data_IF_912127761550
#
_entry.id   IF_912127761550
#
_cell.length_a   1.000
_cell.length_b   1.000
_cell.length_c   1.000
_cell.angle_alpha   90.00
_cell.angle_beta   90.00
_cell.angle_gamma   90.00
#
_symmetry.space_group_name_H-M   'P 1'
#
loop_
_entity.id
_entity.type
_entity.pdbx_description
1 polymer ?
#
# COMPACT_ATOMS: atom_id res chain seq x y z
N UNK A 1 -7.49 -12.95 -34.54
CA UNK A 1 -6.26 -13.09 -34.68
C UNK A 1 -5.56 -12.99 -33.06
N UNK A 2 -5.08 -14.49 -33.16
CA UNK A 2 -4.48 -14.64 -31.63
C UNK A 2 -2.90 -13.66 -31.55
N UNK A 3 -3.05 -12.94 -30.87
CA UNK A 3 -1.68 -11.73 -30.88
C UNK A 3 -0.69 -13.36 -29.70
N UNK A 4 0.24 -13.81 -30.95
CA UNK A 4 1.30 -14.80 -30.64
C UNK A 4 2.02 -13.70 -29.84
N UNK A 5 2.03 -14.33 -28.06
CA UNK A 5 2.55 -13.60 -26.50
C UNK A 5 4.13 -13.87 -27.09
N UNK A 6 4.51 -12.27 -26.53
CA UNK A 6 5.61 -11.96 -26.71
C UNK A 6 7.06 -12.73 -25.71
N UNK A 7 7.75 -13.15 -26.19
CA UNK A 7 8.54 -13.78 -25.10
C UNK A 7 9.45 -12.97 -24.45
N UNK A 8 9.24 -12.69 -23.26
CA UNK A 8 9.64 -11.87 -22.08
C UNK A 8 11.03 -11.92 -21.98
N UNK A 9 11.76 -12.84 -22.40
CA UNK A 9 13.18 -13.01 -22.36
C UNK A 9 13.77 -13.15 -20.48
N UNK A 10 14.81 -13.45 -20.27
CA UNK A 10 15.48 -13.23 -19.26
C UNK A 10 14.93 -14.09 -18.19
N UNK A 11 14.74 -13.58 -16.49
CA UNK A 11 13.73 -14.39 -15.95
C UNK A 11 12.42 -15.12 -15.60
N UNK A 12 11.75 -13.81 -16.85
CA UNK A 12 10.65 -14.16 -17.25
C UNK A 12 10.54 -15.56 -18.70
N UNK A 13 11.58 -15.92 -18.96
CA UNK A 13 11.23 -16.79 -20.28
C UNK A 13 10.73 -17.95 -20.14
N UNK A 14 9.42 -18.02 -21.14
CA UNK A 14 8.73 -19.14 -21.29
C UNK A 14 8.86 -20.50 -21.81
N UNK A 15 10.49 -20.66 -21.94
CA UNK A 15 10.71 -22.25 -22.08
C UNK A 15 12.24 -21.76 -21.33
N UNK A 16 12.33 -22.20 -20.44
CA UNK A 16 13.75 -22.72 -19.16
C UNK A 16 14.41 -23.68 -19.75
N UNK A 17 15.61 -23.80 -20.01
CA UNK A 17 16.05 -25.04 -20.21
C UNK A 17 16.42 -26.17 -18.49
N UNK A 18 16.27 -27.40 -19.24
CA UNK A 18 16.50 -28.07 -17.98
C UNK A 18 17.14 -27.65 -16.70
N UNK A 19 18.74 -27.32 -16.92
CA UNK A 19 19.39 -26.85 -16.21
C UNK A 19 19.25 -25.80 -15.32
N UNK A 20 18.54 -24.56 -15.99
CA UNK A 20 18.00 -23.67 -15.80
C UNK A 20 16.98 -23.73 -14.68
N UNK A 21 16.04 -24.36 -14.99
CA UNK A 21 14.84 -24.87 -14.27
C UNK A 21 14.80 -25.87 -12.75
N UNK A 22 16.27 -26.35 -13.28
CA UNK A 22 16.61 -27.39 -11.54
C UNK A 22 17.48 -25.92 -11.03
N UNK A 23 18.03 -25.03 -11.38
CA UNK A 23 19.12 -24.14 -10.44
C UNK A 23 17.93 -23.04 -10.01
N UNK A 24 16.84 -22.70 -10.53
CA UNK A 24 15.84 -21.78 -10.24
C UNK A 24 14.68 -22.48 -9.13
N UNK A 25 14.73 -23.72 -9.32
CA UNK A 25 13.76 -25.03 -8.64
C UNK A 25 14.64 -24.81 -7.14
N UNK A 26 15.98 -25.08 -7.17
CA UNK A 26 16.87 -25.50 -6.00
C UNK A 26 16.86 -23.83 -5.12
N UNK A 27 17.19 -22.56 -5.94
CA UNK A 27 17.35 -21.25 -5.47
C UNK A 27 15.74 -20.88 -4.53
N UNK A 28 14.54 -21.22 -5.53
CA UNK A 28 13.46 -20.95 -5.16
C UNK A 28 13.02 -21.77 -3.53
N UNK A 29 13.49 -22.91 -3.51
CA UNK A 29 12.83 -23.60 -2.15
C UNK A 29 14.13 -23.39 -1.36
N UNK A 30 14.87 -22.66 -1.56
CA UNK A 30 16.19 -22.23 -0.33
C UNK A 30 15.12 -21.20 0.03
N UNK A 31 14.79 -20.36 -0.79
CA UNK A 31 14.51 -18.81 -0.21
C UNK A 31 12.80 -18.43 0.15
N UNK A 32 12.40 -19.84 -0.12
CA UNK A 32 10.62 -19.98 0.50
C UNK A 32 11.23 -20.70 1.76
N UNK A 33 12.37 -21.33 1.95
CA UNK A 33 12.41 -22.29 3.25
C UNK A 33 12.20 -21.85 4.33
N UNK A 34 11.17 -22.01 5.13
CA UNK A 34 11.17 -21.76 6.93
C UNK A 34 12.82 -21.48 7.08
N UNK A 35 13.30 -21.83 6.89
CA UNK A 35 14.60 -21.90 7.88
C UNK A 35 15.48 -20.36 7.37
N UNK A 36 15.50 -20.42 5.88
CA UNK A 36 15.86 -19.05 5.36
C UNK A 36 15.03 -17.79 5.94
N UNK A 37 13.87 -17.91 5.81
CA UNK A 37 12.58 -16.33 6.43
C UNK A 37 13.14 -16.40 7.92
N UNK A 38 13.15 -17.56 8.22
CA UNK A 38 13.68 -17.23 10.45
C UNK A 38 14.78 -16.62 10.23
N UNK A 39 15.84 -16.82 9.34
CA UNK A 39 17.01 -16.45 9.48
C UNK A 39 17.09 -14.86 9.15
N UNK A 40 16.77 -14.73 8.14
CA UNK A 40 16.43 -13.30 7.46
C UNK A 40 15.89 -12.22 8.72
N UNK A 41 14.72 -12.93 9.27
CA UNK A 41 13.83 -11.99 10.38
C UNK A 41 14.76 -11.89 11.74
N UNK A 42 15.84 -12.63 12.09
CA UNK A 42 16.38 -12.74 12.93
C UNK A 42 17.37 -11.63 12.86
N UNK A 43 17.98 -11.82 11.65
CA UNK A 43 19.06 -10.54 11.10
C UNK A 43 18.41 -9.23 11.40
N UNK A 44 16.94 -8.98 10.60
CA UNK A 44 17.02 -7.71 10.64
C UNK A 44 16.40 -7.04 11.98
N UNK A 45 16.31 -7.87 13.07
CA UNK A 45 16.37 -8.10 14.68
C UNK A 45 17.28 -7.78 15.84
N UNK A 46 18.28 -8.32 14.92
CA UNK A 46 19.60 -8.24 15.59
C UNK A 46 20.17 -6.91 15.23
N UNK A 47 19.98 -6.37 13.64
CA UNK A 47 20.41 -5.26 13.61
C UNK A 47 19.72 -4.35 13.86
N UNK A 48 18.08 -4.00 14.54
CA UNK A 48 17.62 -2.99 15.36
C UNK A 48 17.82 -3.30 16.71
N UNK A 49 18.02 -4.60 17.45
CA UNK A 49 18.48 -4.40 18.76
C UNK A 49 20.32 -3.41 19.06
N UNK A 50 21.16 -3.52 17.80
CA UNK A 50 22.27 -3.22 17.86
C UNK A 50 22.35 -1.95 17.39
N UNK A 51 21.60 -1.52 16.95
CA UNK A 51 20.81 0.15 16.48
C UNK A 51 20.32 0.75 17.39
N UNK A 52 19.76 0.13 18.96
CA UNK A 52 18.66 0.58 19.88
C UNK A 52 17.65 0.92 19.24
N UNK A 53 16.89 0.65 17.99
CA UNK A 53 15.71 1.47 17.33
C UNK A 53 14.63 0.70 17.53
N UNK A 54 13.83 1.65 17.59
CA UNK A 54 12.20 1.04 17.95
C UNK A 54 11.51 0.45 16.85
N UNK A 55 10.42 -0.38 17.05
CA UNK A 55 10.12 -0.86 15.88
C UNK A 55 9.21 -0.04 14.86
N UNK A 56 9.80 -0.21 13.87
CA UNK A 56 8.82 0.63 12.50
C UNK A 56 7.89 -0.17 11.65
N UNK A 57 7.21 0.24 11.38
CA UNK A 57 5.51 -0.51 10.49
C UNK A 57 5.87 0.61 9.53
N UNK A 58 6.10 0.64 8.57
CA UNK A 58 5.30 1.12 6.98
C UNK A 58 4.34 1.30 6.76
N UNK A 59 3.71 2.09 6.46
CA UNK A 59 2.17 1.65 6.03
C UNK A 59 2.08 2.75 4.61
N UNK A 60 2.13 2.55 3.87
CA UNK A 60 1.65 3.03 1.98
C UNK A 60 0.26 2.95 1.73
N UNK A 61 -0.11 4.44 1.60
CA UNK A 61 -2.19 4.41 1.71
C UNK A 61 -1.41 5.38 -0.24
N UNK A 62 -2.56 4.72 -0.77
CA UNK A 62 -2.97 5.17 -1.71
C UNK A 62 -4.56 5.50 -1.66
N UNK A 63 -5.33 6.61 -1.93
CA UNK A 63 -6.91 7.10 -1.48
C UNK A 63 -7.63 6.24 -2.16
N UNK A 64 -7.74 6.18 -3.93
CA UNK A 64 -8.21 5.84 -4.61
C UNK A 64 -7.93 4.40 -4.83
N UNK A 65 -7.46 3.57 -3.81
CA UNK A 65 -7.32 2.18 -3.59
C UNK A 65 -8.05 1.80 -2.71
N UNK A 66 -8.94 0.83 -2.58
CA UNK A 66 -10.30 0.29 -1.89
C UNK A 66 -9.21 -0.85 -0.96
N UNK A 67 -8.53 -1.29 -1.37
CA UNK A 67 -7.43 -2.06 0.29
C UNK A 67 -6.79 -1.42 0.87
N UNK A 68 -6.43 -0.17 0.41
CA UNK A 68 -5.74 0.82 1.17
C UNK A 68 -6.78 1.53 2.14
N UNK A 69 -7.99 1.31 2.20
CA UNK A 69 -9.33 2.17 2.60
C UNK A 69 -9.31 0.88 3.82
N UNK A 70 -9.58 -0.26 3.56
CA UNK A 70 -9.83 -1.50 4.59
C UNK A 70 -7.86 -1.71 5.45
N UNK A 71 -7.26 -1.48 4.82
CA UNK A 71 -5.79 -1.32 5.49
C UNK A 71 -5.79 -0.08 6.39
N UNK A 72 -6.19 0.66 6.18
CA UNK A 72 -6.89 2.07 7.07
C UNK A 72 -7.10 1.66 8.62
N UNK A 73 -8.55 0.58 8.21
CA UNK A 73 -9.23 0.59 9.48
C UNK A 73 -8.24 -0.33 10.40
N UNK A 74 -7.15 -0.59 10.11
CA UNK A 74 -6.81 -1.91 10.90
C UNK A 74 -5.32 -1.18 11.43
N UNK A 75 -5.07 0.02 11.06
CA UNK A 75 -3.82 0.94 11.81
C UNK A 75 -3.81 0.87 13.37
N UNK A 76 -5.23 1.27 13.63
CA UNK A 76 -5.27 1.46 15.37
C UNK A 76 -5.13 0.96 16.18
N UNK A 77 -5.62 -0.38 15.74
CA UNK A 77 -5.91 -1.81 16.50
C UNK A 77 -4.08 -2.47 15.99
N UNK A 78 -3.41 -2.41 15.19
CA UNK A 78 -1.91 -2.92 15.33
C UNK A 78 -1.78 -2.17 15.91
N UNK A 79 -0.95 -0.79 16.21
CA UNK A 79 -0.99 0.45 16.70
C UNK A 79 -1.27 0.17 18.26
N UNK A 80 -2.00 -0.24 18.66
CA UNK A 80 -2.62 -1.08 20.39
C UNK A 80 -2.14 -2.38 20.54
N UNK A 81 -2.07 -3.00 19.57
CA UNK A 81 -1.62 -4.47 19.89
C UNK A 81 -0.70 -4.44 19.85
N UNK A 82 0.77 -4.25 19.65
CA UNK A 82 1.61 -3.95 19.44
C UNK A 82 2.59 -3.18 19.66
N UNK A 83 3.89 -2.65 20.20
CA UNK A 83 5.25 -2.00 21.00
C UNK A 83 5.66 -1.62 19.26
N UNK A 84 5.09 -1.05 18.40
CA UNK A 84 5.15 -0.42 16.64
C UNK A 84 4.95 1.23 16.61
N UNK A 85 6.04 2.16 16.11
CA UNK A 85 5.53 2.85 15.48
C UNK A 85 4.99 2.93 14.04
N UNK A 86 4.12 3.48 13.88
CA UNK A 86 3.79 3.40 12.78
C UNK A 86 3.71 4.50 11.53
N UNK A 87 4.40 4.63 10.45
CA UNK A 87 5.13 5.97 9.82
C UNK A 87 4.16 5.98 8.45
N UNK A 88 3.48 6.48 8.13
CA UNK A 88 2.41 6.68 7.07
C UNK A 88 2.80 7.33 5.97
N UNK A 89 3.02 7.02 4.47
CA UNK A 89 3.29 7.45 3.26
C UNK A 89 2.13 7.36 2.68
N UNK A 90 1.99 8.92 2.02
CA UNK A 90 0.94 8.80 0.66
C UNK A 90 1.96 8.57 -0.62
N UNK A 91 0.95 7.65 -1.48
CA UNK A 91 1.65 6.91 -2.53
C UNK A 91 0.90 7.28 -3.66
N UNK A 92 1.57 7.60 -5.19
CA UNK A 92 0.98 7.46 -6.48
C UNK A 92 0.33 5.90 -6.54
N UNK A 93 -0.54 5.25 -7.10
CA UNK A 93 -0.92 4.15 -7.79
C UNK A 93 0.11 3.60 -8.76
N UNK A 94 0.43 2.06 -8.69
CA UNK A 94 1.04 1.67 -9.67
C UNK A 94 0.74 2.57 -11.27
N UNK A 95 1.73 2.64 -11.89
CA UNK A 95 1.81 3.30 -13.35
C UNK A 95 2.91 1.95 -14.02
N UNK A 96 2.36 2.67 -15.25
CA UNK A 96 3.12 1.94 -16.74
C UNK A 96 2.41 0.30 -16.94
N UNK A 97 3.79 -0.52 -16.86
CA UNK A 97 3.69 -2.48 -17.40
C UNK A 97 3.48 -2.74 -15.83
N UNK A 98 3.44 -2.48 -14.87
CA UNK A 98 3.01 -3.00 -13.77
C UNK A 98 1.51 -2.57 -13.03
N UNK A 99 1.00 -2.09 -13.98
CA UNK A 99 -0.92 -1.70 -13.88
C UNK A 99 -1.12 -2.03 -15.19
N UNK A 100 -1.65 -3.29 -15.40
CA UNK A 100 -2.40 -3.74 -16.68
C UNK A 100 -3.78 -3.15 -16.45
N UNK A 101 -4.64 -2.93 -17.02
CA UNK A 101 -6.16 -2.34 -17.16
C UNK A 101 -6.61 -1.43 -15.72
N UNK A 102 -5.60 -0.38 -15.35
CA UNK A 102 -5.83 -0.10 -14.10
C UNK A 102 -7.30 0.09 -13.69
N UNK A 103 -7.92 0.81 -14.62
CA UNK A 103 -9.29 0.90 -14.19
C UNK A 103 -10.29 -0.23 -13.74
N UNK A 104 -10.25 -1.31 -14.37
CA UNK A 104 -10.17 -2.85 -14.20
C UNK A 104 -9.89 -3.48 -12.99
N UNK A 105 -8.97 -2.97 -12.09
CA UNK A 105 -8.31 -3.37 -11.19
C UNK A 105 -8.21 -2.83 -10.36
N UNK A 106 -9.12 -1.40 -10.21
CA UNK A 106 -9.52 -0.54 -9.14
C UNK A 106 -10.89 -0.76 -8.83
N UNK A 107 -11.80 -1.81 -9.79
CA UNK A 107 -13.13 -2.19 -9.78
C UNK A 107 -13.27 -3.47 -8.99
N UNK A 108 -11.95 -3.89 -9.48
CA UNK A 108 -11.92 -5.12 -8.93
C UNK A 108 -11.63 -5.13 -7.41
N UNK A 109 -10.58 -4.34 -7.15
CA UNK A 109 -10.59 -3.92 -6.00
C UNK A 109 -11.38 -3.79 -4.76
N UNK A 110 -12.45 -2.57 -5.31
CA UNK A 110 -13.20 -2.18 -4.43
C UNK A 110 -14.34 -3.17 -4.38
N UNK A 111 -14.09 -4.29 -5.38
CA UNK A 111 -15.32 -5.62 -5.54
C UNK A 111 -15.07 -6.29 -4.28
N UNK A 112 -13.82 -6.85 -4.69
CA UNK A 112 -13.18 -7.19 -3.49
C UNK A 112 -13.41 -7.13 -1.97
N UNK A 113 -13.02 -5.79 -1.53
CA UNK A 113 -12.85 -5.25 -0.37
C UNK A 113 -14.81 -5.12 -0.28
N UNK A 114 -15.35 -5.16 -0.67
CA UNK A 114 -16.87 -5.34 -0.25
C UNK A 114 -16.72 -6.30 0.02
N UNK A 115 -16.69 -7.57 -0.47
CA UNK A 115 -17.16 -8.63 0.18
C UNK A 115 -16.40 -9.20 1.37
N UNK A 116 -15.26 -8.93 1.58
CA UNK A 116 -14.27 -9.22 2.68
C UNK A 116 -14.54 -8.64 3.69
N UNK A 117 -14.73 -7.41 3.46
CA UNK A 117 -14.51 -6.49 4.59
C UNK A 117 -15.44 -6.96 6.44
N UNK A 118 -16.95 -7.23 6.08
CA UNK A 118 -17.18 -8.13 6.76
C UNK A 118 -16.91 -9.21 7.60
N UNK A 119 -15.94 -9.69 6.86
CA UNK A 119 -15.42 -11.46 7.54
C UNK A 119 -13.89 -10.50 8.67
N UNK A 120 -13.48 -9.80 8.36
CA UNK A 120 -12.29 -9.23 8.75
C UNK A 120 -13.10 -8.65 10.18
N UNK A 121 -14.29 -7.52 10.20
CA UNK A 121 -14.72 -6.94 11.27
C UNK A 121 -14.76 -5.59 10.73
N UNK A 122 -14.62 -5.51 9.22
CA UNK A 122 -13.94 -3.95 8.93
C UNK A 122 -15.68 -3.68 8.23
N UNK A 123 -15.72 -2.31 7.68
CA UNK A 123 -16.59 -1.70 6.78
C UNK A 123 -16.71 -1.01 5.60
N UNK A 124 -17.36 -1.19 4.74
CA UNK A 124 -16.83 -1.06 3.42
C UNK A 124 -18.71 -0.38 2.83
N UNK A 125 -18.39 0.33 2.09
CA UNK A 125 -19.84 0.81 1.27
C UNK A 125 -20.78 -0.21 0.56
N UNK A 126 -21.93 -0.49 0.62
CA UNK A 126 -22.74 -1.64 -0.07
C UNK A 126 -22.41 -0.59 -1.54
N UNK A 127 -23.01 0.55 -1.65
CA UNK A 127 -23.09 1.30 -3.41
C UNK A 127 -21.47 1.93 -2.49
N UNK A 128 -20.74 1.88 -4.26
CA UNK A 128 -18.95 2.44 -4.34
C UNK A 128 -18.79 2.82 -5.69
N UNK A 129 -18.71 4.01 -6.02
CA UNK A 129 -18.11 4.45 -7.50
C UNK A 129 -16.57 4.06 -6.96
N UNK A 130 -16.17 4.63 -8.17
CA UNK A 130 -14.34 5.20 -8.03
C UNK A 130 -15.12 6.75 -7.54
N UNK A 131 -13.45 6.77 -6.90
CA UNK A 131 -13.33 8.17 -6.29
C UNK A 131 -13.30 8.97 -7.34
N UNK A 132 -13.43 10.72 -7.67
CA UNK A 132 -13.32 11.43 -8.34
C UNK A 132 -11.89 11.83 -8.20
N UNK A 133 -11.67 12.43 -9.18
CA UNK A 133 -10.21 13.24 -9.58
C UNK A 133 -10.47 14.04 -8.11
N UNK A 134 -11.10 14.94 -7.80
CA UNK A 134 -11.56 16.32 -6.59
C UNK A 134 -11.68 15.79 -5.70
N UNK A 135 -12.27 14.70 -5.45
CA UNK A 135 -12.54 13.55 -4.52
C UNK A 135 -10.59 13.53 -3.37
N UNK A 136 -9.58 12.52 -4.43
CA UNK A 136 -8.56 12.17 -4.41
C UNK A 136 -8.07 13.48 -4.32
N UNK A 137 -8.04 14.62 -5.00
CA UNK A 137 -6.78 15.61 -4.73
C UNK A 137 -7.05 16.55 -3.49
N UNK A 138 -8.40 16.86 -2.70
CA UNK A 138 -8.76 17.05 -1.84
C UNK A 138 -8.41 16.11 -0.38
N UNK A 139 -8.63 14.81 -0.62
CA UNK A 139 -8.04 13.93 0.37
C UNK A 139 -6.66 13.72 0.41
N UNK A 140 -5.96 13.62 -0.91
CA UNK A 140 -5.03 14.07 -0.32
C UNK A 140 -3.75 15.20 -0.19
N UNK A 141 -4.56 15.88 -0.37
CA UNK A 141 -4.12 17.83 0.22
C UNK A 141 -4.50 17.81 1.59
N UNK A 142 -5.42 16.93 2.17
CA UNK A 142 -5.71 17.17 3.90
C UNK A 142 -4.48 16.22 4.17
N UNK A 143 -4.40 15.17 3.68
CA UNK A 143 -3.34 14.06 4.48
C UNK A 143 -2.07 14.79 4.28
N UNK A 144 -1.72 15.28 3.36
CA UNK A 144 -0.36 16.02 3.17
C UNK A 144 -0.05 17.40 4.06
N UNK A 145 -1.28 17.63 4.48
CA UNK A 145 -0.80 18.53 5.49
C UNK A 145 -0.47 17.92 7.04
N UNK A 146 -1.11 16.81 7.41
CA UNK A 146 -0.75 16.44 8.04
C UNK A 146 0.73 15.65 8.43
N UNK A 147 1.10 15.72 9.67
CA UNK A 147 3.15 14.94 10.15
C UNK A 147 2.28 13.28 9.92
N UNK A 148 3.64 12.99 9.56
CA UNK A 148 3.37 11.30 9.89
C UNK A 148 2.63 10.89 10.80
N UNK A 149 2.88 11.17 11.70
CA UNK A 149 2.75 10.59 13.14
C UNK A 149 1.41 11.07 13.16
N UNK A 150 0.73 12.24 13.19
CA UNK A 150 -0.40 12.44 12.93
C UNK A 150 -1.82 11.80 12.05
N UNK A 151 -1.03 11.26 10.12
CA UNK A 151 -1.87 11.33 9.63
C UNK A 151 -2.76 9.57 9.74
N UNK A 152 -2.07 8.80 10.35
CA UNK A 152 -2.79 7.71 10.81
C UNK A 152 -4.45 8.12 11.70
N UNK A 153 -3.99 9.53 12.56
CA UNK A 153 -5.28 9.63 13.09
C UNK A 153 -6.33 10.04 11.73
N UNK A 154 -6.14 10.05 10.64
CA UNK A 154 -6.80 10.99 9.65
C UNK A 154 -7.34 9.54 8.60
N UNK A 155 -5.91 9.50 8.17
CA UNK A 155 -6.62 8.44 6.77
C UNK A 155 -7.49 7.88 7.14
N UNK A 156 -8.19 6.99 7.77
CA UNK A 156 -9.13 6.12 7.94
C UNK A 156 -10.41 6.94 7.69
N UNK A 157 -10.31 8.42 8.17
CA UNK A 157 -11.53 9.01 8.24
C UNK A 157 -11.78 9.87 6.98
N UNK A 158 -10.17 10.28 6.33
CA UNK A 158 -10.86 10.56 4.92
C UNK A 158 -11.17 9.38 3.60
N UNK A 159 -10.09 8.70 4.15
CA UNK A 159 -10.62 7.73 3.20
C UNK A 159 -11.95 7.41 2.83
N UNK A 160 -12.72 6.78 3.89
CA UNK A 160 -13.78 6.91 4.47
C UNK A 160 -15.06 8.01 3.77
N UNK A 161 -14.29 9.38 3.94
CA UNK A 161 -15.40 10.38 3.44
C UNK A 161 -15.14 10.06 1.86
N UNK A 162 -13.99 9.51 1.36
CA UNK A 162 -13.61 9.27 -0.23
C UNK A 162 -14.97 8.46 -0.70
N UNK A 163 -14.87 6.97 0.07
CA UNK A 163 -15.09 5.72 -0.57
C UNK A 163 -16.76 5.89 -0.31
N UNK A 164 -17.23 6.50 0.46
CA UNK A 164 -18.42 6.78 0.93
C UNK A 164 -19.32 7.49 -0.04
N UNK A 165 -18.20 8.36 -0.81
CA UNK A 165 -18.82 9.79 -2.05
C UNK A 165 -19.42 10.74 -0.75
N UNK A 166 -19.09 10.89 0.52
CA UNK A 166 -19.49 12.02 1.30
C UNK A 166 -18.67 13.28 1.36
N UNK A 167 -19.21 14.13 0.37
CA UNK A 167 -18.29 15.19 -0.50
C UNK A 167 -18.39 16.31 1.23
N UNK A 168 -19.37 16.62 1.65
CA UNK A 168 -19.26 17.37 2.54
C UNK A 168 -18.81 17.24 3.89
N UNK A 169 -18.60 15.70 4.08
CA UNK A 169 -17.71 15.55 5.87
C UNK A 169 -16.38 15.86 4.93
N UNK A 170 -15.71 15.30 3.26
CA UNK A 170 -14.39 15.55 2.93
C UNK A 170 -14.42 17.09 3.63
N UNK A 171 -15.52 17.89 2.78
CA UNK A 171 -14.89 19.37 3.07
C UNK A 171 -14.80 19.53 3.87
N UNK A 172 -15.83 19.15 5.07
CA UNK A 172 -15.60 19.55 6.89
C UNK A 172 -14.30 19.20 7.13
N UNK A 173 -13.84 18.05 6.70
CA UNK A 173 -12.30 17.40 7.34
C UNK A 173 -11.37 18.67 6.76
N UNK A 174 -11.70 19.30 5.45
CA UNK A 174 -10.68 20.30 5.22
C UNK A 174 -10.45 21.41 5.75
N UNK A 175 -11.75 21.62 6.00
CA UNK A 175 -11.86 23.05 6.87
C UNK A 175 -11.43 23.04 8.01
N UNK A 176 -11.42 21.74 8.97
CA UNK A 176 -10.89 21.43 10.21
C UNK A 176 -9.73 21.58 10.49
N UNK A 177 -9.49 20.51 9.44
CA UNK A 177 -7.64 20.11 9.65
C UNK A 177 -6.63 20.62 8.65
N UNK A 178 -7.09 21.53 7.55
CA UNK A 178 -6.77 22.46 7.09
C UNK A 178 -5.92 21.46 5.27
N UNK A 179 -5.81 22.20 4.44
CA UNK A 179 -5.34 21.71 3.49
C UNK A 179 -3.91 21.68 3.44
N UNK A 180 -2.88 20.99 2.83
CA UNK A 180 -1.52 21.32 1.62
C UNK A 180 -1.70 22.06 0.17
N UNK A 181 -1.09 23.18 0.03
CA UNK A 181 -1.52 23.35 -1.23
C UNK A 181 -0.86 22.48 -2.36
N UNK A 182 -0.89 22.80 -3.91
CA UNK A 182 -0.29 21.58 -4.93
C UNK A 182 0.49 20.88 -4.51
N UNK A 183 1.43 21.50 -4.48
CA UNK A 183 2.82 21.58 -4.74
C UNK A 183 3.27 21.04 -3.58
N UNK A 184 2.83 20.97 -2.33
CA UNK A 184 3.34 20.52 -0.88
C UNK A 184 2.90 19.17 -1.12
N UNK A 185 1.60 19.08 -1.66
CA UNK A 185 0.82 17.77 -2.01
C UNK A 185 2.00 16.81 -2.69
N UNK A 186 1.91 17.52 -3.89
CA UNK A 186 2.90 16.41 -4.92
C UNK A 186 4.28 16.11 -4.24
N UNK A 187 4.48 16.89 -3.58
CA UNK A 187 6.18 17.11 -2.74
C UNK A 187 5.98 15.59 -2.13
N UNK A 188 5.13 15.04 -0.75
CA UNK A 188 4.92 14.39 -0.52
C UNK A 188 4.13 12.66 -0.47
N UNK A 189 3.47 13.01 -1.97
CA UNK A 189 3.48 11.86 -2.86
C UNK A 189 4.23 11.55 -3.74
N UNK A 190 5.52 12.27 -4.25
CA UNK A 190 6.62 11.83 -4.56
C UNK A 190 7.47 11.52 -3.64
N UNK A 191 7.80 11.79 -2.29
CA UNK A 191 8.59 11.20 -1.05
C UNK A 191 7.67 10.06 -0.82
N UNK A 192 6.59 9.64 -0.74
CA UNK A 192 6.16 8.04 -0.63
C UNK A 192 6.49 7.37 -1.46
N UNK A 193 6.11 7.79 -2.67
CA UNK A 193 6.25 6.93 -3.44
C UNK A 193 8.09 6.43 -4.28
N UNK A 194 8.86 7.69 -3.76
CA UNK A 194 10.35 7.24 -4.00
C UNK A 194 10.59 5.66 -3.12
N UNK A 195 10.20 6.23 -1.68
CA UNK A 195 10.11 5.34 -0.28
C UNK A 195 9.97 4.12 -0.83
N UNK A 196 8.88 3.94 -1.34
CA UNK A 196 8.23 2.47 -1.38
C UNK A 196 8.66 2.05 -2.79
N UNK A 197 9.23 2.41 -3.89
CA UNK A 197 10.42 2.77 -5.10
C UNK A 197 11.36 1.81 -4.15
N UNK A 198 12.38 2.66 -3.70
CA UNK A 198 13.25 2.31 -2.73
C UNK A 198 13.53 0.76 -2.15
N UNK A 199 12.04 0.57 -1.77
CA UNK A 199 11.90 -0.92 -1.35
C UNK A 199 10.83 -1.79 -2.11
N UNK A 200 11.48 -1.53 -3.18
CA UNK A 200 10.96 -2.35 -4.27
C UNK A 200 9.58 -2.98 -4.49
N UNK A 201 8.95 -2.13 -4.01
CA UNK A 201 6.99 -2.22 -4.07
C UNK A 201 6.90 -0.90 -5.10
N UNK A 202 5.44 -0.99 -5.09
CA UNK A 202 4.03 -0.33 -6.28
C UNK A 202 3.10 -0.39 -6.03
N UNK A 203 2.62 -1.48 -4.92
CA UNK A 203 1.12 -1.62 -4.84
C UNK A 203 0.84 -0.22 -2.99
N UNK A 204 -0.30 0.16 -3.28
CA UNK A 204 -1.18 0.82 -2.19
C UNK A 204 -1.95 -0.37 -1.27
N UNK A 205 -1.70 0.24 -0.19
CA UNK A 205 -2.62 -0.62 1.12
C UNK A 205 -1.32 -1.12 1.91
N UNK A 206 -0.05 -1.41 1.66
CA UNK A 206 0.64 -2.40 1.99
C UNK A 206 1.62 -1.93 2.87
N UNK A 207 2.00 -3.02 3.93
CA UNK A 207 2.82 -2.70 5.25
C UNK A 207 4.46 -3.23 4.57
N UNK A 208 5.81 -2.43 5.28
CA UNK A 208 6.98 -2.55 5.47
C UNK A 208 7.56 -2.61 7.01
N UNK A 209 8.03 -4.24 7.27
CA UNK A 209 8.58 -4.15 8.67
C UNK A 209 9.75 -4.68 8.59
N UNK A 210 10.72 -5.08 9.06
CA UNK A 210 11.83 -5.82 9.39
C UNK A 210 12.86 -6.65 7.99
N UNK A 211 12.57 -5.63 6.89
CA UNK A 211 13.21 -6.11 5.55
C UNK A 211 12.20 -6.81 4.46
N UNK A 212 10.56 -6.58 5.29
CA UNK A 212 9.44 -7.51 4.76
C UNK A 212 8.82 -6.63 4.66
N UNK A 213 8.03 -7.18 3.37
CA UNK A 213 6.69 -6.62 2.64
C UNK A 213 5.49 -7.76 3.18
#
# INVERSE_FOLDING_TARGET
MSDKFKEQGGAATMDPSKLRRWITSRLFTKVTSQKYQTAKQSKAEQTRLKNNNKHVLEYFHQIEDAYSYLSAQTLKTISDSYDVEIKCYLVNGPQGKNSPEPDLLLQLAAYDSNQIAKHYGLTFPSVYDKPTKDQILLANSILANQSSNNMMNYINKVSEAVWTNNKDYLEKLAHKNGKADLEKTKSVLEFGSARQKQLKHYSGGMFYYGDEW
#
